data_IF_683069739276
#
_entry.id   IF_683069739276
#
_cell.length_a   1.000
_cell.length_b   1.000
_cell.length_c   1.000
_cell.angle_alpha   90.00
_cell.angle_beta   90.00
_cell.angle_gamma   90.00
#
_symmetry.space_group_name_H-M   'P 1'
#
loop_
_entity.id
_entity.type
_entity.pdbx_description
1 polymer ?
#
# COMPACT_ATOMS: atom_id res chain seq x y z
N UNK A 1 3.95 11.71 2.42
CA UNK A 1 3.07 10.69 1.81
C UNK A 1 1.84 10.25 2.95
N UNK A 2 0.81 9.83 2.73
CA UNK A 2 -0.29 9.31 3.64
C UNK A 2 0.70 8.16 4.67
N UNK A 3 0.44 8.34 6.05
CA UNK A 3 0.67 7.33 6.96
C UNK A 3 -0.15 6.13 6.95
N UNK A 4 -1.41 5.85 6.13
CA UNK A 4 -1.74 4.61 6.07
C UNK A 4 -0.94 3.88 5.00
N UNK A 5 -0.56 4.43 4.02
CA UNK A 5 0.38 3.95 2.88
C UNK A 5 1.24 3.62 3.12
N UNK A 6 2.11 4.09 3.55
CA UNK A 6 4.20 3.84 4.74
C UNK A 6 3.51 3.05 5.16
N UNK A 7 2.20 2.23 6.06
CA UNK A 7 2.08 1.01 6.63
C UNK A 7 1.97 0.19 6.26
N UNK A 8 1.36 0.49 4.85
CA UNK A 8 1.02 -0.81 3.76
C UNK A 8 2.44 -1.44 3.46
N UNK A 9 2.76 -0.09 3.07
CA UNK A 9 4.16 -1.01 2.52
C UNK A 9 4.94 -1.29 3.33
N UNK A 10 5.50 -0.61 4.17
CA UNK A 10 6.54 -1.42 5.64
C UNK A 10 5.58 -2.71 5.90
N UNK A 11 4.67 -2.94 5.92
CA UNK A 11 4.38 -3.97 5.93
C UNK A 11 4.39 -5.29 5.03
N UNK A 12 4.65 -4.79 3.72
CA UNK A 12 4.22 -5.51 2.22
C UNK A 12 6.65 -6.18 2.39
N UNK A 13 6.95 -4.86 2.43
CA UNK A 13 8.56 -4.84 2.69
C UNK A 13 8.74 -6.37 3.62
N UNK A 14 8.01 -6.25 4.84
CA UNK A 14 8.06 -7.06 5.71
C UNK A 14 7.85 -8.63 5.43
N UNK A 15 6.80 -8.63 5.03
CA UNK A 15 6.95 -9.87 4.52
C UNK A 15 7.45 -10.14 3.15
N UNK A 16 7.83 -9.88 2.72
CA UNK A 16 9.00 -9.97 1.10
C UNK A 16 10.33 -10.66 1.70
N UNK A 17 10.57 -10.07 2.94
CA UNK A 17 11.48 -10.61 3.42
C UNK A 17 11.68 -11.69 3.91
N UNK A 18 9.93 -12.01 5.03
CA UNK A 18 10.15 -13.19 5.32
C UNK A 18 10.19 -14.24 4.34
N UNK A 19 9.03 -14.04 3.21
CA UNK A 19 9.34 -15.30 2.01
C UNK A 19 10.08 -15.14 1.36
N UNK A 20 11.48 -14.69 1.09
CA UNK A 20 12.97 -14.85 -0.06
C UNK A 20 14.05 -15.35 0.98
N UNK A 21 14.04 -16.65 0.17
CA UNK A 21 15.26 -17.44 0.70
C UNK A 21 16.39 -16.92 -0.04
N UNK A 22 16.44 -15.38 -0.41
CA UNK A 22 17.83 -15.33 -0.67
C UNK A 22 18.23 -14.58 0.50
N UNK A 23 17.59 -14.05 1.34
CA UNK A 23 17.95 -12.66 2.66
C UNK A 23 18.76 -13.66 3.75
N UNK A 24 19.24 -14.52 3.74
CA UNK A 24 19.59 -15.38 5.01
C UNK A 24 21.09 -14.74 5.34
N UNK A 25 21.85 -14.05 4.81
CA UNK A 25 22.86 -13.19 4.88
C UNK A 25 23.15 -11.90 5.06
N UNK A 26 22.16 -11.09 4.77
CA UNK A 26 22.00 -9.70 5.00
C UNK A 26 21.13 -8.55 5.97
N UNK A 27 20.66 -9.44 7.00
CA UNK A 27 19.87 -9.55 7.88
C UNK A 27 20.18 -8.31 9.39
N UNK A 28 20.97 -7.81 9.51
CA UNK A 28 21.39 -7.16 10.58
C UNK A 28 21.03 -6.09 10.73
N UNK A 29 20.76 -5.08 9.98
CA UNK A 29 20.48 -3.61 10.21
C UNK A 29 19.17 -2.95 9.20
N UNK A 30 19.17 -3.18 8.12
CA UNK A 30 18.20 -2.65 7.46
C UNK A 30 16.51 -3.54 8.07
N UNK A 31 17.00 -4.84 8.23
CA UNK A 31 15.62 -5.37 8.71
C UNK A 31 15.21 -4.97 10.09
N UNK A 32 15.70 -4.17 10.87
CA UNK A 32 15.35 -3.53 12.41
C UNK A 32 14.91 -2.33 12.45
N UNK A 33 15.67 -1.88 11.05
CA UNK A 33 15.08 -0.75 10.54
C UNK A 33 13.44 -0.73 10.36
N UNK A 34 13.77 -1.37 9.29
CA UNK A 34 11.87 -1.94 9.07
C UNK A 34 11.02 -2.05 9.79
N UNK A 35 11.36 -3.09 10.98
CA UNK A 35 10.52 -3.24 11.76
C UNK A 35 10.36 -1.91 12.92
N UNK A 36 11.39 -1.14 13.23
CA UNK A 36 11.14 -0.29 13.63
C UNK A 36 10.12 1.05 13.65
N UNK A 37 10.44 1.13 12.03
CA UNK A 37 9.75 1.78 11.44
C UNK A 37 8.13 1.79 11.48
N UNK A 38 7.78 0.33 11.28
CA UNK A 38 6.27 0.17 11.17
C UNK A 38 5.58 0.40 12.61
N UNK A 39 6.43 -0.11 13.91
CA UNK A 39 5.79 0.35 14.97
C UNK A 39 5.38 2.02 15.48
N UNK A 40 6.68 2.59 14.95
CA UNK A 40 6.41 4.02 14.62
C UNK A 40 5.29 4.99 14.17
N UNK A 41 5.18 3.83 12.86
CA UNK A 41 3.95 4.94 11.84
C UNK A 41 2.26 4.02 12.84
N UNK A 42 2.43 3.27 12.95
CA UNK A 42 1.20 2.43 13.99
C UNK A 42 1.22 3.36 15.50
N UNK A 43 1.77 3.79 15.98
CA UNK A 43 2.02 4.62 17.18
C UNK A 43 1.57 6.04 16.69
N UNK A 44 2.34 6.64 15.69
CA UNK A 44 1.34 8.30 15.10
C UNK A 44 0.26 7.79 14.63
N UNK A 45 0.12 7.15 13.75
CA UNK A 45 -1.75 6.53 13.13
C UNK A 45 -2.98 6.44 14.39
N UNK A 46 -1.91 5.75 15.82
CA UNK A 46 -3.08 5.73 17.07
C UNK A 46 -3.29 6.39 17.35
N UNK A 47 -2.03 7.72 17.40
CA UNK A 47 -2.52 9.21 18.31
C UNK A 47 -3.29 10.06 17.23
N UNK A 48 -3.56 9.96 15.96
CA UNK A 48 -4.32 10.67 15.12
C UNK A 48 -5.67 10.36 15.27
N UNK A 49 -5.64 9.10 14.88
CA UNK A 49 -7.31 8.30 15.26
C UNK A 49 -7.10 7.28 16.38
N UNK A 50 -7.10 8.19 17.66
CA UNK A 50 -7.41 7.01 18.68
C UNK A 50 -8.46 5.81 19.01
N UNK A 51 -9.60 5.96 18.15
CA UNK A 51 -10.39 4.61 18.03
C UNK A 51 -10.10 3.60 17.17
N UNK A 52 -9.02 3.98 16.17
CA UNK A 52 -8.88 2.85 14.98
C UNK A 52 -7.78 1.82 16.10
N UNK A 53 -7.81 1.91 16.98
CA UNK A 53 -6.87 0.74 18.27
C UNK A 53 -5.59 -0.43 17.41
N UNK A 54 -4.87 0.29 16.43
CA UNK A 54 -3.83 -0.83 15.55
C UNK A 54 -3.21 -1.48 16.56
N UNK A 55 -2.95 -2.89 15.91
CA UNK A 55 -2.11 -3.28 16.70
C UNK A 55 -0.52 -2.78 16.79
N UNK A 56 0.02 -2.67 18.02
CA UNK A 56 1.40 -2.32 18.77
C UNK A 56 2.37 -3.06 18.64
N UNK A 57 3.67 -3.20 18.53
CA UNK A 57 4.36 -3.95 18.36
C UNK A 57 4.25 -5.31 17.37
N UNK A 58 3.74 -4.70 16.12
CA UNK A 58 3.83 -5.52 14.43
C UNK A 58 5.06 -5.92 14.12
N UNK A 59 5.99 -4.24 13.91
CA UNK A 59 7.23 -4.42 13.61
C UNK A 59 8.33 -5.28 14.71
N UNK A 60 8.06 -4.90 15.73
CA UNK A 60 9.16 -5.99 16.82
C UNK A 60 8.59 -7.21 16.48
N UNK A 61 7.60 -7.79 16.41
CA UNK A 61 7.92 -9.23 15.95
C UNK A 61 7.97 -9.42 14.70
N UNK A 62 8.40 -8.96 13.79
CA UNK A 62 8.59 -9.02 12.34
C UNK A 62 10.09 -9.11 12.51
N UNK A 63 10.75 -8.15 12.94
CA UNK A 63 11.97 -7.79 13.67
C UNK A 63 12.75 -9.43 13.92
N UNK A 64 11.90 -9.89 14.82
CA UNK A 64 12.44 -10.90 15.74
C UNK A 64 12.40 -12.24 15.11
N UNK A 65 11.50 -12.16 14.04
CA UNK A 65 11.12 -13.22 13.06
C UNK A 65 12.11 -13.29 11.73
N UNK A 66 12.67 -12.17 11.59
CA UNK A 66 13.27 -12.09 10.51
C UNK A 66 14.98 -12.50 10.77
N UNK A 67 15.39 -11.54 12.26
CA UNK A 67 16.65 -12.28 12.66
C UNK A 67 16.92 -13.58 13.17
N UNK A 68 15.78 -14.26 13.75
CA UNK A 68 15.76 -16.11 13.70
C UNK A 68 15.82 -16.36 12.18
N UNK A 69 15.23 -15.88 11.13
CA UNK A 69 15.17 -16.11 9.88
C UNK A 69 16.39 -16.61 9.23
N UNK A 70 17.40 -15.50 9.40
CA UNK A 70 19.04 -15.55 9.13
C UNK A 70 19.60 -17.04 10.28
N UNK A 71 19.44 -17.64 11.02
CA UNK A 71 19.64 -19.03 11.97
C UNK A 71 18.98 -20.23 10.53
N UNK A 72 19.67 -21.28 9.77
CA UNK A 72 19.13 -21.88 9.19
C UNK A 72 18.25 -22.82 9.54
N UNK A 73 18.02 -23.32 10.86
CA UNK A 73 16.97 -24.39 11.30
C UNK A 73 16.03 -24.45 11.88
N UNK A 74 14.95 -23.39 11.64
CA UNK A 74 14.09 -23.59 12.11
C UNK A 74 12.38 -23.05 11.73
N UNK A 75 12.41 -23.78 10.32
CA UNK A 75 10.85 -23.63 9.58
C UNK A 75 9.99 -23.67 10.23
N UNK A 76 9.52 -24.60 10.94
CA UNK A 76 8.56 -24.91 12.08
C UNK A 76 8.01 -23.84 12.76
N UNK A 77 8.89 -23.09 13.65
CA UNK A 77 9.05 -21.99 14.31
C UNK A 77 8.91 -20.62 13.60
N UNK A 78 9.44 -20.12 12.56
CA UNK A 78 9.13 -19.47 11.13
C UNK A 78 7.96 -19.50 10.89
N UNK A 79 7.28 -20.73 10.26
CA UNK A 79 5.66 -21.00 10.06
C UNK A 79 4.59 -20.32 10.96
N UNK A 80 5.13 -20.44 12.56
CA UNK A 80 4.06 -20.41 13.86
C UNK A 80 4.04 -18.78 14.33
N UNK A 81 5.50 -18.18 13.93
CA UNK A 81 5.61 -16.99 14.61
C UNK A 81 4.76 -15.92 12.87
N UNK A 82 5.15 -16.74 11.75
CA UNK A 82 4.32 -15.77 10.53
C UNK A 82 2.99 -15.71 10.72
N UNK A 83 2.05 -16.95 10.95
CA UNK A 83 1.25 -16.84 11.22
C UNK A 83 0.71 -16.20 12.50
N UNK A 84 1.16 -15.85 13.33
CA UNK A 84 0.72 -14.61 14.60
C UNK A 84 1.02 -13.34 13.95
N UNK A 85 2.04 -13.17 13.23
CA UNK A 85 1.86 -12.23 12.67
C UNK A 85 0.70 -11.22 11.56
N UNK A 86 0.41 -12.55 10.56
CA UNK A 86 -0.35 -12.13 10.07
C UNK A 86 -2.08 -12.31 9.94
N UNK A 87 -2.39 -13.02 11.28
CA UNK A 87 -3.10 -12.59 11.84
C UNK A 87 -3.60 -11.94 13.01
N UNK A 88 -2.55 -10.96 13.65
CA UNK A 88 -1.99 -9.66 14.13
C UNK A 88 -2.76 -8.42 13.27
N UNK A 89 -1.74 -8.87 11.70
CA UNK A 89 -1.82 -7.91 10.80
C UNK A 89 -3.52 -7.72 10.06
N UNK A 90 -4.34 -8.81 10.41
CA UNK A 90 -5.83 -8.74 9.76
C UNK A 90 -6.26 -7.17 10.32
N UNK A 91 -6.66 -6.81 11.68
CA UNK A 91 -6.73 -5.42 11.77
C UNK A 91 -6.30 -4.23 11.17
N UNK A 92 -5.13 -4.26 11.15
CA UNK A 92 -4.06 -3.18 10.46
C UNK A 92 -4.76 -3.06 8.90
N UNK A 93 -4.66 -4.38 8.02
CA UNK A 93 -4.83 -4.21 6.55
C UNK A 93 -6.21 -3.78 6.69
N UNK A 94 -7.45 -4.34 7.13
CA UNK A 94 -8.46 -4.35 7.27
C UNK A 94 -8.35 -2.57 7.72
N UNK A 95 -8.36 -1.91 8.63
CA UNK A 95 -8.72 -0.55 8.80
C UNK A 95 -7.91 -0.09 7.54
N UNK A 96 -6.82 -0.22 7.45
CA UNK A 96 -5.71 1.22 6.19
C UNK A 96 -6.31 0.71 5.22
N UNK A 97 -6.99 -0.21 4.45
CA UNK A 97 -7.12 -0.43 3.09
C UNK A 97 -8.74 0.05 3.23
N UNK A 98 -9.43 -0.14 4.02
CA UNK A 98 -10.52 0.78 4.51
C UNK A 98 -10.70 2.02 4.37
N UNK A 99 -9.85 2.91 5.44
CA UNK A 99 -9.57 3.89 5.36
C UNK A 99 -9.59 4.63 3.67
N UNK A 100 -8.58 3.95 3.28
CA UNK A 100 -7.92 4.38 1.59
C UNK A 100 -9.22 4.14 0.70
N UNK A 101 -10.26 2.82 0.68
CA UNK A 101 -11.29 2.75 0.01
C UNK A 101 -11.96 4.13 0.22
N UNK A 102 -12.33 4.16 1.69
CA UNK A 102 -13.34 5.16 2.18
C UNK A 102 -12.73 6.95 1.62
N UNK A 103 -11.73 6.93 1.66
CA UNK A 103 -11.45 8.21 0.78
C UNK A 103 -11.55 8.62 -0.49
N UNK A 104 -10.88 7.11 -0.96
CA UNK A 104 -10.81 7.50 -2.52
C UNK A 104 -12.33 6.74 -3.23
N UNK A 105 -13.12 6.21 -2.53
CA UNK A 105 -14.40 6.00 -3.52
C UNK A 105 -15.42 7.43 -2.35
N UNK A 106 -14.89 8.42 -2.17
CA UNK A 106 -16.04 9.42 -1.57
C UNK A 106 -16.33 10.10 -2.27
N UNK A 107 -17.26 10.84 -2.08
CA UNK A 107 -18.28 11.62 -3.47
C UNK A 107 -17.46 13.09 -3.67
N UNK A 108 -16.45 13.25 -2.25
CA UNK A 108 -15.70 14.39 -1.96
C UNK A 108 -14.50 14.12 -3.49
N UNK A 109 -13.96 13.23 -3.47
CA UNK A 109 -13.00 12.87 -4.66
C UNK A 109 -14.03 12.74 -5.99
N UNK A 110 -15.06 12.20 -5.91
CA UNK A 110 -15.75 12.47 -7.36
C UNK A 110 -15.66 14.03 -7.65
N UNK A 111 -16.63 14.58 -6.85
CA UNK A 111 -16.50 16.17 -7.20
C UNK A 111 -15.64 16.60 -7.65
N UNK A 112 -14.27 16.65 -6.81
CA UNK A 112 -13.16 17.12 -6.87
C UNK A 112 -12.49 17.25 -8.64
N UNK A 113 -12.57 15.77 -8.66
CA UNK A 113 -12.54 15.89 -10.34
C UNK A 113 -12.92 16.24 -11.36
N UNK A 114 -14.75 16.06 -11.02
CA UNK A 114 -15.91 16.62 -12.34
C UNK A 114 -15.13 18.30 -12.30
N UNK A 115 -15.08 18.87 -11.33
CA UNK A 115 -14.78 20.14 -10.57
C UNK A 115 -14.09 20.25 -11.87
N UNK A 116 -12.68 19.34 -11.65
CA UNK A 116 -11.38 20.10 -12.45
C UNK A 116 -11.77 19.92 -13.47
N UNK A 117 -12.25 18.55 -13.85
CA UNK A 117 -12.17 18.92 -15.64
C UNK A 117 -13.66 19.26 -16.10
N UNK A 118 -14.17 20.33 -15.56
CA UNK A 118 -14.93 21.30 -15.80
C UNK A 118 -14.42 22.65 -15.89
N UNK A 119 -13.78 22.93 -15.21
CA UNK A 119 -12.73 23.86 -14.41
C UNK A 119 -11.93 23.95 -15.53
N UNK A 120 -10.63 22.96 -16.61
CA UNK A 120 -10.19 22.94 -17.22
C UNK A 120 -10.76 23.23 -18.74
N UNK A 121 -11.91 22.70 -18.90
CA UNK A 121 -12.69 23.22 -20.18
C UNK A 121 -13.18 24.56 -20.52
N UNK A 122 -13.99 25.06 -19.22
CA UNK A 122 -14.11 26.12 -18.91
C UNK A 122 -13.19 27.24 -18.99
N UNK A 123 -11.94 27.17 -18.32
CA UNK A 123 -11.03 28.35 -18.33
C UNK A 123 -10.33 28.28 -19.52
N UNK A 124 -10.44 27.11 -20.46
CA UNK A 124 -9.64 27.10 -21.82
C UNK A 124 -10.26 27.67 -22.73
N UNK A 125 -11.90 27.21 -22.45
CA UNK A 125 -13.05 28.58 -23.14
C UNK A 125 -12.52 30.07 -23.38
N UNK A 126 -12.91 30.00 -22.06
CA UNK A 126 -12.92 31.56 -21.61
C UNK A 126 -11.84 32.15 -21.98
N UNK A 127 -10.55 31.39 -21.68
CA UNK A 127 -9.04 31.97 -22.23
C UNK A 127 -8.89 31.98 -24.24
N UNK A 128 -9.36 31.24 -24.83
CA UNK A 128 -10.36 31.62 -26.12
C UNK A 128 -11.18 32.45 -26.28
N UNK A 129 -11.88 32.80 -25.37
CA UNK A 129 -12.52 34.35 -26.04
C UNK A 129 -12.05 35.47 -26.13
N UNK A 130 -10.53 35.55 -24.56
CA UNK A 130 -9.90 36.98 -25.04
C UNK A 130 -9.09 36.76 -25.25
N UNK A 131 -8.64 35.97 -26.06
CA UNK A 131 -7.41 35.74 -27.20
C UNK A 131 -7.40 36.10 -28.52
N UNK A 132 -7.11 37.34 -28.78
CA UNK A 132 -7.12 37.78 -30.12
C UNK A 132 -6.62 36.52 -31.62
N UNK A 133 -5.14 36.08 -30.94
CA UNK A 133 -4.49 34.79 -31.79
C UNK A 133 -4.17 33.93 -30.87
N UNK A 134 -5.00 33.07 -30.62
CA UNK A 134 -4.61 31.92 -29.65
C UNK A 134 -3.58 30.97 -30.91
N UNK A 135 -2.37 30.37 -30.42
CA UNK A 135 -1.19 29.64 -30.69
C UNK A 135 -1.44 27.87 -30.70
N UNK A 136 -1.12 27.53 -31.28
CA UNK A 136 -1.04 25.87 -31.27
C UNK A 136 -0.59 25.38 -29.97
N UNK A 137 0.44 26.18 -29.05
CA UNK A 137 0.88 25.77 -27.96
C UNK A 137 0.12 25.53 -26.84
N UNK A 138 -1.26 26.56 -27.06
CA UNK A 138 -2.05 27.11 -26.05
C UNK A 138 -2.86 25.87 -26.32
N UNK A 139 -3.55 25.37 -26.89
CA UNK A 139 -3.94 23.66 -27.34
C UNK A 139 -3.25 22.69 -27.08
N UNK A 140 -2.11 22.79 -27.02
CA UNK A 140 -1.29 21.56 -26.04
C UNK A 140 -1.35 21.89 -24.95
N UNK A 141 -1.09 22.97 -23.93
CA UNK A 141 -1.23 23.16 -22.96
C UNK A 141 -2.49 22.67 -22.50
N UNK A 142 -3.88 22.82 -23.34
CA UNK A 142 -5.12 22.37 -23.05
C UNK A 142 -4.82 20.39 -23.06
N UNK A 143 -4.28 20.46 -23.84
CA UNK A 143 -4.46 18.83 -24.19
C UNK A 143 -3.79 17.93 -22.96
N UNK A 144 -2.47 18.53 -22.49
CA UNK A 144 -1.79 18.18 -21.31
C UNK A 144 -2.92 18.44 -20.34
N UNK A 145 -3.32 18.94 -19.29
CA UNK A 145 -3.99 19.34 -18.86
C UNK A 145 -4.96 18.20 -18.23
N UNK A 146 -5.70 18.04 -19.90
CA UNK A 146 -6.65 17.17 -20.29
C UNK A 146 -6.06 15.70 -20.06
N UNK A 147 -5.03 15.34 -20.55
CA UNK A 147 -5.00 14.24 -19.94
C UNK A 147 -3.76 14.05 -18.33
N UNK A 148 -3.13 14.63 -18.17
CA UNK A 148 -3.38 14.59 -16.52
C UNK A 148 -4.75 14.34 -16.00
N UNK A 149 -5.28 15.12 -16.06
CA UNK A 149 -6.62 14.35 -15.52
C UNK A 149 -7.17 13.19 -15.79
N UNK A 150 -7.11 12.45 -17.20
CA UNK A 150 -7.18 11.35 -17.26
C UNK A 150 -6.25 10.19 -16.63
N UNK A 151 -5.24 10.90 -16.46
CA UNK A 151 -4.44 10.23 -15.71
C UNK A 151 -4.66 10.33 -14.20
N UNK A 152 -5.08 10.68 -13.53
CA UNK A 152 -5.85 10.86 -11.92
C UNK A 152 -6.96 10.20 -11.61
N UNK A 153 -8.04 10.14 -12.61
CA UNK A 153 -8.95 9.06 -13.08
C UNK A 153 -8.65 8.02 -13.05
N UNK A 154 -7.59 7.63 -13.76
CA UNK A 154 -6.80 6.38 -13.98
C UNK A 154 -5.99 5.57 -12.62
N UNK A 155 -5.00 6.50 -12.08
CA UNK A 155 -4.65 6.07 -10.81
C UNK A 155 -5.33 5.78 -9.67
N UNK A 156 -6.47 6.54 -9.69
CA UNK A 156 -7.77 6.87 -8.60
C UNK A 156 -8.15 5.26 -8.46
N UNK A 157 -8.68 4.81 -9.99
CA UNK A 157 -9.18 3.23 -9.89
C UNK A 157 -8.06 2.22 -9.91
N UNK A 158 -7.12 2.44 -10.36
CA UNK A 158 -5.88 1.41 -10.26
C UNK A 158 -5.68 1.84 -8.65
N UNK A 159 -5.46 2.78 -7.55
CA UNK A 159 -4.95 2.64 -6.87
C UNK A 159 -6.19 1.70 -5.48
N UNK A 160 -7.86 1.79 -6.36
CA UNK A 160 -8.97 0.95 -5.02
C UNK A 160 -8.71 -0.40 -5.63
N UNK A 161 -8.53 -0.60 -6.79
CA UNK A 161 -8.33 -2.20 -7.31
C UNK A 161 -7.37 -3.08 -6.63
N UNK A 162 -5.88 -1.91 -6.59
CA UNK A 162 -4.60 -2.77 -5.79
C UNK A 162 -4.99 -2.78 -4.21
N UNK A 163 -5.44 -1.78 -3.88
CA UNK A 163 -6.04 -1.54 -2.18
C UNK A 163 -6.83 -3.00 -2.05
N UNK A 164 -8.12 -3.18 -3.20
CA UNK A 164 -9.01 -4.24 -2.61
C UNK A 164 -7.79 -5.37 -2.92
N UNK A 165 -7.39 -5.77 -4.24
CA UNK A 165 -6.42 -7.09 -4.16
C UNK A 165 -5.56 -7.06 -3.11
N UNK A 166 -4.72 -6.58 -2.48
CA UNK A 166 -4.04 -6.39 -0.85
C UNK A 166 -5.36 -6.90 0.47
N UNK A 167 -6.09 -6.38 0.48
CA UNK A 167 -7.15 -6.93 1.10
C UNK A 167 -7.67 -8.61 1.13
N UNK A 168 -7.91 -8.72 -0.29
CA UNK A 168 -7.77 -10.47 -0.75
C UNK A 168 -7.17 -10.90 -0.01
N UNK A 169 -5.76 -10.47 -1.11
CA UNK A 169 -4.76 -11.67 -0.63
C UNK A 169 -4.33 -11.87 0.74
N UNK A 170 -4.28 -10.88 1.34
CA UNK A 170 -4.19 -10.71 3.02
C UNK A 170 -5.14 -12.08 3.55
N UNK A 171 -6.22 -11.67 3.11
CA UNK A 171 -7.53 -12.84 3.97
C UNK A 171 -7.00 -14.53 2.94
N UNK A 172 -6.96 -14.73 1.90
CA UNK A 172 -6.48 -15.86 1.74
C UNK A 172 -5.61 -16.17 2.45
N UNK A 173 -4.53 -15.81 2.70
CA UNK A 173 -3.30 -15.79 3.50
C UNK A 173 -3.45 -15.94 4.44
N UNK A 174 -4.12 -14.96 5.43
CA UNK A 174 -4.84 -15.69 6.51
C UNK A 174 -5.97 -16.76 6.82
N UNK A 175 -6.46 -17.61 5.77
CA UNK A 175 -7.14 -18.53 5.95
C UNK A 175 -6.28 -19.84 5.43
N UNK A 176 -5.57 -19.35 4.78
CA UNK A 176 -4.76 -20.64 4.25
C UNK A 176 -3.75 -21.13 5.76
N UNK A 177 -3.19 -19.88 6.42
CA UNK A 177 -2.25 -19.91 7.51
C UNK A 177 -3.84 -20.70 8.55
N UNK A 178 -4.49 -20.74 8.49
CA UNK A 178 -5.76 -21.36 9.13
C UNK A 178 -5.36 -23.13 9.06
N UNK A 179 -5.79 -23.18 7.99
CA UNK A 179 -5.69 -24.63 7.59
C UNK A 179 -4.57 -25.75 7.47
N UNK A 180 -2.65 -25.06 8.99
CA UNK A 180 -2.30 -25.95 8.45
C UNK A 180 -1.72 -26.51 7.56
N UNK A 181 -1.14 -25.33 6.71
CA UNK A 181 -0.40 -25.59 5.46
C UNK A 181 0.85 -25.29 6.03
N UNK A 182 1.50 -26.68 4.95
CA UNK A 182 3.20 -26.48 5.44
C UNK A 182 4.01 -25.16 4.97
N UNK A 183 4.95 -24.63 4.98
CA UNK A 183 6.29 -23.52 5.33
C UNK A 183 6.24 -23.42 3.94
N UNK A 184 5.88 -24.37 2.89
CA UNK A 184 6.76 -23.63 1.06
C UNK A 184 5.31 -23.44 0.52
N UNK A 185 3.88 -23.50 0.87
CA UNK A 185 2.43 -22.87 0.39
C UNK A 185 2.50 -21.58 1.14
N UNK A 186 2.70 -21.40 2.65
CA UNK A 186 2.65 -20.33 3.33
C UNK A 186 3.86 -18.73 3.16
N UNK A 187 5.18 -19.50 2.06
CA UNK A 187 5.96 -18.47 1.26
C UNK A 187 5.49 -18.23 0.16
N UNK A 188 4.66 -18.63 -0.37
CA UNK A 188 4.50 -18.84 -1.82
C UNK A 188 3.21 -17.27 -1.50
N UNK A 189 2.53 -17.46 -1.03
CA UNK A 189 1.58 -16.61 -0.68
C UNK A 189 1.94 -15.31 -0.08
N UNK A 190 2.36 -15.56 0.80
CA UNK A 190 3.40 -14.45 1.58
C UNK A 190 3.94 -13.36 0.01
N UNK A 191 4.69 -14.23 -0.62
CA UNK A 191 5.19 -13.88 -2.17
C UNK A 191 4.05 -13.03 -2.86
N UNK A 192 2.87 -13.71 -3.00
CA UNK A 192 1.79 -13.14 -4.25
C UNK A 192 1.27 -11.70 -2.95
N UNK A 193 0.74 -12.01 -1.83
CA UNK A 193 0.84 -10.40 -1.38
C UNK A 193 1.73 -9.43 -1.60
N UNK A 194 3.22 -10.38 -1.39
CA UNK A 194 4.59 -8.94 -1.40
C UNK A 194 4.16 -8.31 -3.19
N UNK A 195 3.60 -9.49 -4.41
CA UNK A 195 3.57 -8.45 -5.62
C UNK A 195 2.37 -7.67 -5.55
N UNK A 196 1.33 -8.01 -5.06
CA UNK A 196 0.49 -7.43 -5.08
C UNK A 196 0.44 -5.58 -4.57
N UNK A 197 1.13 -6.02 -2.98
CA UNK A 197 1.58 -4.53 -2.63
C UNK A 197 2.81 -3.82 -3.39
N UNK A 198 3.56 -4.26 -3.71
CA UNK A 198 4.79 -3.45 -4.15
C UNK A 198 3.97 -3.15 -6.13
N UNK A 199 2.66 -3.77 -7.11
CA UNK A 199 2.49 -3.14 -7.53
C UNK A 199 1.16 -1.73 -7.18
N UNK A 200 0.65 -2.13 -6.42
CA UNK A 200 0.41 -0.42 -5.74
C UNK A 200 1.13 0.39 -5.56
N UNK A 201 2.74 0.20 -4.98
CA UNK A 201 4.07 1.51 -4.81
C UNK A 201 3.78 1.70 -5.97
N UNK A 202 4.36 1.00 -7.17
CA UNK A 202 4.57 1.33 -8.44
C UNK A 202 3.45 2.49 -9.32
N UNK A 203 2.54 1.74 -8.70
CA UNK A 203 1.56 3.09 -9.12
C UNK A 203 1.14 4.09 -8.87
N UNK A 204 1.95 4.64 -7.15
CA UNK A 204 2.18 5.64 -6.30
C UNK A 204 3.32 6.03 -6.71
N UNK A 205 3.90 5.15 -6.89
CA UNK A 205 6.06 6.08 -6.97
C UNK A 205 6.25 6.31 -7.96
N UNK A 206 5.43 6.14 -9.28
CA UNK A 206 5.36 6.90 -10.90
C UNK A 206 5.44 8.02 -11.35
N UNK A 207 5.91 8.77 -10.30
CA UNK A 207 5.79 10.43 -9.90
C UNK A 207 7.28 10.70 -10.83
#
# INVERSE_FOLDING_TARGET
MDITFEIIDKYAQSLAILSSDKYLNAIDENSRNLGIGLDSLVSEYNKLDRLANLPTNLGGAIGKLIAMGGRSYIKAKQAKEVKKIVFKADTLIEVMTSNLLIFLESENIDQLIKAEEWGVRQNFLSFLRHTKKPLIEHENIYLGLKEKLDVIKSLRSQTINATRQIRLAHKELSLSLSKHKNLNEIVKEVQILGNEINELRNILVKK
#
